data_IF_783207379393
#
_entry.id   IF_783207379393
#
_cell.length_a   1.000
_cell.length_b   1.000
_cell.length_c   1.000
_cell.angle_alpha   90.00
_cell.angle_beta   90.00
_cell.angle_gamma   90.00
#
_symmetry.space_group_name_H-M   'P 1'
#
loop_
_entity.id
_entity.type
_entity.pdbx_description
1 polymer ?
#
# COMPACT_ATOMS: atom_id res chain seq x y z
N UNK A 1 -5.17 -22.48 -12.69
CA UNK A 1 -4.23 -21.09 -13.20
C UNK A 1 -4.23 -20.35 -14.10
N UNK A 2 -4.57 -19.14 -13.68
CA UNK A 2 -4.17 -17.84 -14.42
C UNK A 2 -2.91 -17.29 -13.43
N UNK A 3 -2.91 -16.08 -14.17
CA UNK A 3 -1.84 -15.08 -13.50
C UNK A 3 -2.52 -13.43 -13.16
N UNK A 4 -2.57 -13.20 -11.51
CA UNK A 4 -3.48 -12.50 -11.39
C UNK A 4 -2.61 -11.60 -10.70
N UNK A 5 -2.76 -10.30 -10.87
CA UNK A 5 -2.58 -8.73 -10.56
C UNK A 5 -3.62 -8.75 -9.33
N UNK A 6 -2.88 -8.09 -7.91
CA UNK A 6 -4.01 -7.71 -7.35
C UNK A 6 -3.38 -6.57 -6.72
N UNK A 7 -3.49 -5.31 -6.93
CA UNK A 7 -3.75 -3.69 -6.15
C UNK A 7 -4.09 -3.62 -5.33
N UNK A 8 -3.81 -3.24 -4.07
CA UNK A 8 -4.35 -2.10 -2.81
C UNK A 8 -3.94 -1.10 -2.25
N UNK A 9 -4.99 -0.62 -2.11
CA UNK A 9 -5.23 0.82 -1.88
C UNK A 9 -4.48 1.13 -0.26
N UNK A 10 -4.13 2.50 -0.01
CA UNK A 10 -3.34 3.00 1.44
C UNK A 10 -4.44 2.80 2.27
N UNK A 11 -5.69 2.91 2.03
CA UNK A 11 -7.02 1.97 2.88
C UNK A 11 -6.87 0.67 3.12
N UNK A 12 -6.97 0.04 2.01
CA UNK A 12 -7.00 -1.80 2.00
C UNK A 12 -6.04 -1.64 3.19
N UNK A 13 -4.86 -0.88 3.42
CA UNK A 13 -3.34 -1.59 4.30
C UNK A 13 -3.44 -0.56 5.15
N UNK A 14 -4.41 -0.23 5.51
CA UNK A 14 -4.00 1.31 6.80
C UNK A 14 -3.69 0.61 8.20
N UNK A 15 -4.01 -0.43 8.10
CA UNK A 15 -4.33 -1.39 10.04
C UNK A 15 -3.26 -2.93 9.55
N UNK A 16 -2.80 -3.39 10.71
CA UNK A 16 -2.10 -4.50 10.89
C UNK A 16 -4.00 -5.53 10.58
N UNK A 17 -5.00 -5.12 11.15
CA UNK A 17 -5.96 -6.41 10.61
C UNK A 17 -6.68 -6.20 9.09
N UNK A 18 -6.13 -5.22 8.48
CA UNK A 18 -6.59 -5.01 7.33
C UNK A 18 -5.39 -5.79 5.90
N UNK A 19 -4.18 -5.51 7.01
CA UNK A 19 -3.56 -6.06 5.98
C UNK A 19 -3.20 -7.54 6.53
N UNK A 20 -3.80 -7.84 7.07
CA UNK A 20 -4.01 -9.71 7.41
C UNK A 20 -5.42 -10.14 6.72
N UNK A 21 -6.38 -9.40 6.39
CA UNK A 21 -7.49 -9.26 5.53
C UNK A 21 -6.92 -9.69 4.30
N UNK A 22 -6.13 -8.90 3.52
CA UNK A 22 -5.43 -8.53 2.45
C UNK A 22 -4.88 -9.79 2.06
N UNK A 23 -3.83 -10.63 3.36
CA UNK A 23 -2.75 -11.72 3.25
C UNK A 23 -3.78 -12.88 3.09
N UNK A 24 -4.72 -13.17 3.79
CA UNK A 24 -5.69 -14.33 3.35
C UNK A 24 -6.54 -14.23 2.01
N UNK A 25 -6.32 -12.92 1.43
CA UNK A 25 -7.10 -12.90 0.21
C UNK A 25 -6.26 -13.50 -0.84
N UNK A 26 -4.60 -12.73 -0.73
CA UNK A 26 -3.26 -13.47 -1.23
C UNK A 26 -3.82 -14.90 -1.67
N UNK A 27 -3.35 -15.73 -0.30
CA UNK A 27 -3.25 -16.88 0.20
C UNK A 27 -4.46 -18.13 -0.71
N UNK A 28 -5.62 -17.23 -0.67
CA UNK A 28 -7.07 -18.43 -0.84
C UNK A 28 -6.54 -18.24 -2.45
N UNK A 29 -6.53 -17.02 -3.08
CA UNK A 29 -5.59 -16.92 -4.90
C UNK A 29 -4.98 -18.22 -5.09
N UNK A 30 -3.53 -18.17 -4.06
CA UNK A 30 -2.14 -19.05 -4.26
C UNK A 30 -3.31 -20.51 -3.98
N UNK A 31 -3.62 -21.04 -3.07
CA UNK A 31 -4.31 -22.44 -2.34
C UNK A 31 -5.02 -22.59 -4.19
N UNK A 32 -5.85 -21.78 -4.67
CA UNK A 32 -6.37 -22.02 -5.88
C UNK A 32 -5.87 -22.50 -7.36
N UNK A 33 -4.62 -22.41 -6.87
CA UNK A 33 -3.51 -22.56 -7.85
C UNK A 33 -3.31 -21.49 -9.25
N UNK A 34 -3.45 -20.31 -8.52
CA UNK A 34 -3.27 -19.51 -9.14
C UNK A 34 -2.23 -18.53 -9.40
N UNK A 35 -1.43 -17.95 -10.11
CA UNK A 35 -0.02 -17.00 -9.82
C UNK A 35 -0.42 -16.10 -9.73
N UNK A 36 0.20 -15.15 -8.61
CA UNK A 36 -0.36 -13.69 -7.73
C UNK A 36 0.83 -12.96 -7.70
N UNK A 37 0.89 -12.14 -8.62
CA UNK A 37 1.50 -10.51 -8.47
C UNK A 37 0.71 -9.50 -7.61
N UNK A 38 1.31 -8.98 -6.39
CA UNK A 38 0.65 -7.97 -5.11
C UNK A 38 1.30 -6.73 -5.51
N UNK A 39 0.37 -5.81 -5.54
CA UNK A 39 0.90 -4.30 -5.96
C UNK A 39 0.08 -3.35 -4.55
N UNK A 40 0.70 -2.90 -3.36
CA UNK A 40 0.44 -2.00 -2.49
C UNK A 40 0.88 -1.05 -2.95
N UNK A 41 0.15 0.21 -1.89
CA UNK A 41 0.26 1.85 -1.70
C UNK A 41 0.72 1.50 -0.30
N UNK A 42 1.58 2.55 0.17
CA UNK A 42 1.42 3.44 1.10
C UNK A 42 0.39 2.80 2.02
N UNK A 43 0.80 3.07 3.38
CA UNK A 43 -0.40 2.70 4.18
C UNK A 43 -1.41 3.96 5.18
N UNK A 44 -2.13 3.79 4.51
CA UNK A 44 -3.30 4.89 5.06
C UNK A 44 -3.23 6.21 4.27
N UNK A 45 -2.61 7.24 4.91
CA UNK A 45 -2.42 8.27 4.59
C UNK A 45 -0.96 9.19 4.30
N UNK A 46 -0.22 7.92 4.67
CA UNK A 46 1.26 8.03 4.91
C UNK A 46 1.91 8.94 3.50
N UNK A 47 1.82 8.48 2.41
CA UNK A 47 2.15 9.30 1.15
C UNK A 47 2.03 11.05 1.32
N UNK A 48 0.60 11.29 1.75
CA UNK A 48 0.26 12.84 2.32
C UNK A 48 0.86 13.32 3.00
N UNK A 49 1.44 12.52 4.21
CA UNK A 49 1.92 12.91 4.93
C UNK A 49 3.86 12.78 4.85
N UNK A 50 4.22 12.10 4.05
CA UNK A 50 5.65 12.25 2.82
C UNK A 50 5.43 13.67 2.72
N UNK A 51 4.56 14.04 1.68
CA UNK A 51 4.25 15.34 0.82
C UNK A 51 4.04 16.24 1.85
N UNK A 52 3.60 16.12 2.89
CA UNK A 52 3.51 17.77 4.29
C UNK A 52 5.17 17.93 4.69
N UNK A 53 5.67 16.75 5.05
CA UNK A 53 7.35 16.66 5.34
C UNK A 53 7.80 17.70 4.85
N UNK A 54 8.32 16.92 3.13
CA UNK A 54 8.96 17.49 2.34
C UNK A 54 8.35 18.90 1.76
N UNK A 55 7.53 19.63 1.60
CA UNK A 55 6.86 20.62 1.48
C UNK A 55 7.73 21.75 2.56
N UNK A 56 7.29 21.50 3.88
CA UNK A 56 7.42 21.92 5.21
C UNK A 56 9.43 21.81 4.85
N UNK A 57 9.64 21.10 4.71
CA UNK A 57 11.43 20.74 4.95
C UNK A 57 12.21 21.88 3.50
N UNK A 58 11.58 22.06 2.58
CA UNK A 58 11.66 22.44 1.48
C UNK A 58 11.44 24.43 1.64
N UNK A 59 10.22 24.71 2.23
CA UNK A 59 9.96 25.74 2.46
C UNK A 59 10.87 26.32 3.67
N UNK A 60 11.27 25.96 4.68
CA UNK A 60 12.31 26.16 5.85
C UNK A 60 13.79 27.08 4.91
N UNK A 61 14.32 26.70 3.78
CA UNK A 61 15.82 26.42 3.16
C UNK A 61 15.46 27.46 2.19
N UNK A 62 14.28 28.06 1.57
CA UNK A 62 14.30 29.02 0.38
C UNK A 62 13.29 29.98 1.27
N UNK A 63 13.11 30.39 2.37
CA UNK A 63 12.52 31.56 2.96
C UNK A 63 13.16 32.46 3.44
N UNK A 64 14.81 33.07 3.39
CA UNK A 64 15.77 34.17 2.84
C UNK A 64 16.00 34.79 0.96
#
# INVERSE_FOLDING_TARGET
>A
MALLVQKFGGTSVGSVERIQAVAQRIARCRENGDDVVVVVSAMGHTTDELTGLAIASCYGRWAT
#
